data_IF_095207899055
#
_entry.id   IF_095207899055
#
_cell.length_a   1.000
_cell.length_b   1.000
_cell.length_c   1.000
_cell.angle_alpha   90.00
_cell.angle_beta   90.00
_cell.angle_gamma   90.00
#
_symmetry.space_group_name_H-M   'P 1'
#
loop_
_entity.id
_entity.type
_entity.pdbx_description
1 polymer ?
#
# COMPACT_ATOMS: atom_id res chain seq x y z
N UNK A 1 4.01 -4.25 -12.43
CA UNK A 1 2.87 -4.07 -13.25
C UNK A 1 2.35 -5.05 -13.60
N UNK A 2 2.58 -6.60 -14.54
CA UNK A 2 2.03 -7.41 -14.88
C UNK A 2 1.19 -8.37 -14.12
N UNK A 3 2.17 -8.67 -12.74
CA UNK A 3 0.86 -9.23 -11.68
C UNK A 3 0.33 -8.56 -10.94
N UNK A 4 0.36 -7.11 -10.95
CA UNK A 4 -0.89 -6.34 -10.48
C UNK A 4 -1.99 -6.47 -11.31
N UNK A 5 -1.86 -6.47 -12.58
CA UNK A 5 -3.29 -6.53 -13.19
C UNK A 5 -3.63 -7.89 -13.48
N UNK A 6 -3.07 -8.70 -13.45
CA UNK A 6 -3.60 -10.22 -13.04
C UNK A 6 -3.87 -10.28 -12.25
N UNK A 7 -3.84 -10.17 -11.19
CA UNK A 7 -4.66 -10.52 -9.53
C UNK A 7 -6.00 -9.88 -9.61
N UNK A 8 -6.75 -9.06 -10.67
CA UNK A 8 -8.10 -8.69 -10.43
C UNK A 8 -8.88 -9.62 -11.43
N UNK A 9 -8.00 -10.62 -12.08
CA UNK A 9 -9.06 -11.86 -12.17
C UNK A 9 -9.00 -13.01 -12.21
N UNK A 10 -10.32 -13.66 -11.32
CA UNK A 10 -10.89 -14.62 -10.57
C UNK A 10 -9.95 -15.85 -11.00
N UNK A 11 -10.32 -16.05 -12.53
CA UNK A 11 -9.69 -17.30 -12.84
C UNK A 11 -8.22 -17.48 -12.71
N UNK A 12 -7.50 -16.53 -12.96
CA UNK A 12 -5.86 -16.16 -12.40
C UNK A 12 -5.63 -17.15 -11.47
N UNK A 13 -6.16 -15.53 -10.35
CA UNK A 13 -5.83 -16.51 -8.87
C UNK A 13 -6.14 -17.51 -8.90
N UNK A 14 -7.15 -17.96 -9.22
CA UNK A 14 -7.50 -19.60 -8.48
C UNK A 14 -6.68 -20.45 -9.30
N UNK A 15 -5.84 -19.82 -10.63
CA UNK A 15 -5.21 -21.00 -11.25
C UNK A 15 -3.44 -20.84 -9.90
N UNK A 16 -3.64 -19.56 -10.10
CA UNK A 16 -2.00 -19.62 -9.22
C UNK A 16 -1.78 -20.10 -7.61
N UNK A 17 -3.16 -19.79 -7.32
CA UNK A 17 -3.53 -20.33 -5.96
C UNK A 17 -3.72 -21.49 -5.55
N UNK A 18 -3.54 -22.65 -6.72
CA UNK A 18 -4.23 -23.87 -6.77
C UNK A 18 -2.84 -24.53 -6.51
N UNK A 19 -2.71 -25.28 -5.61
CA UNK A 19 -1.42 -26.63 -5.07
C UNK A 19 -0.79 -27.55 -5.99
N UNK A 20 -2.27 -28.15 -6.45
CA UNK A 20 -2.19 -29.46 -7.71
C UNK A 20 -3.51 -29.30 -8.17
N UNK A 21 -3.40 -29.77 -9.63
CA UNK A 21 -4.41 -30.24 -10.27
C UNK A 21 -4.90 -31.47 -10.58
N UNK A 22 -5.81 -32.41 -10.53
CA UNK A 22 -5.32 -33.71 -11.24
C UNK A 22 -6.39 -33.03 -12.87
N UNK A 23 -5.90 -33.33 -13.97
CA UNK A 23 -6.07 -33.08 -15.00
C UNK A 23 -7.37 -34.25 -15.71
N UNK A 24 -7.76 -34.84 -14.56
CA UNK A 24 -8.38 -36.48 -14.93
C UNK A 24 -7.54 -37.51 -16.07
N UNK A 25 -8.62 -38.22 -16.39
CA UNK A 25 -8.30 -38.86 -17.49
C UNK A 25 -8.28 -38.73 -19.14
N UNK A 26 -7.44 -38.98 -19.98
CA UNK A 26 -7.49 -38.96 -21.26
C UNK A 26 -6.91 -40.11 -22.08
N UNK A 27 -6.67 -40.15 -23.44
CA UNK A 27 -5.72 -41.14 -23.61
C UNK A 27 -4.78 -41.65 -23.55
N UNK A 28 -3.48 -40.64 -22.99
CA UNK A 28 -2.53 -41.00 -22.47
C UNK A 28 -2.43 -41.47 -21.36
N UNK A 29 -3.34 -40.75 -19.98
CA UNK A 29 -3.66 -41.22 -18.66
C UNK A 29 -4.89 -41.76 -18.31
N UNK A 30 -5.16 -42.98 -18.36
CA UNK A 30 -6.69 -43.74 -17.97
C UNK A 30 -6.55 -43.88 -16.91
N UNK A 31 -5.75 -43.69 -16.17
CA UNK A 31 -6.06 -43.94 -14.82
C UNK A 31 -6.68 -42.50 -13.91
N UNK A 32 -7.51 -42.57 -12.88
CA UNK A 32 -7.39 -41.09 -12.51
C UNK A 32 -6.77 -41.02 -11.24
N UNK A 33 -6.16 -39.60 -11.24
CA UNK A 33 -4.91 -39.24 -10.19
C UNK A 33 -3.55 -39.62 -10.62
N UNK A 34 -3.65 -40.10 -12.13
CA UNK A 34 -2.15 -40.38 -12.44
C UNK A 34 -1.57 -39.13 -13.17
N UNK A 35 -2.48 -38.60 -13.47
CA UNK A 35 -1.76 -37.29 -14.34
C UNK A 35 -1.85 -35.95 -13.49
N UNK A 36 -1.47 -35.23 -12.38
CA UNK A 36 -1.55 -34.82 -11.31
C UNK A 36 -0.42 -33.25 -11.88
N UNK A 37 -0.98 -32.13 -12.12
CA UNK A 37 -0.03 -30.76 -12.35
C UNK A 37 0.30 -30.38 -11.09
N UNK A 38 1.92 -30.42 -10.57
CA UNK A 38 1.58 -29.58 -9.27
C UNK A 38 2.17 -28.38 -9.40
N UNK A 39 2.00 -27.17 -8.27
CA UNK A 39 2.16 -25.90 -8.44
C UNK A 39 4.08 -26.02 -8.27
N UNK A 40 4.69 -25.00 -9.32
CA UNK A 40 6.07 -24.88 -9.03
C UNK A 40 6.24 -23.94 -7.75
N UNK A 41 5.31 -23.06 -7.26
CA UNK A 41 5.34 -22.26 -6.47
C UNK A 41 5.25 -22.77 -4.83
N UNK A 42 6.13 -23.15 -4.11
CA UNK A 42 6.04 -24.05 -2.95
C UNK A 42 5.40 -22.93 -2.11
N UNK A 43 5.47 -21.99 -2.07
CA UNK A 43 4.75 -20.83 -0.78
C UNK A 43 3.35 -20.71 -0.72
N UNK A 44 2.64 -22.05 -1.53
CA UNK A 44 1.20 -22.09 -1.84
C UNK A 44 0.89 -23.85 -1.57
N UNK A 45 1.87 -24.79 -1.39
CA UNK A 45 1.63 -25.78 -1.31
C UNK A 45 2.27 -26.59 -0.09
N UNK A 46 1.70 -27.69 0.18
CA UNK A 46 2.18 -27.94 2.26
C UNK A 46 4.12 -28.31 1.86
N UNK A 47 4.70 -27.86 1.97
CA UNK A 47 6.04 -27.61 1.89
C UNK A 47 6.57 -26.67 3.24
N UNK A 48 7.78 -27.14 3.38
CA UNK A 48 8.36 -25.81 4.21
C UNK A 48 8.68 -24.31 4.07
N UNK A 49 8.14 -24.41 2.80
CA UNK A 49 8.22 -22.89 1.91
C UNK A 49 6.99 -22.52 2.47
N UNK A 50 6.10 -23.00 2.96
CA UNK A 50 4.25 -22.84 3.15
C UNK A 50 4.05 -21.68 3.85
N UNK A 51 3.57 -20.41 3.17
CA UNK A 51 3.13 -19.60 3.95
C UNK A 51 1.48 -19.17 3.23
N UNK A 52 0.78 -19.12 4.74
CA UNK A 52 -0.92 -18.66 4.80
C UNK A 52 -1.73 -17.47 3.97
N UNK A 53 -0.28 -16.54 4.22
CA UNK A 53 -0.40 -15.25 3.42
C UNK A 53 -0.23 -15.11 1.88
N UNK A 54 0.46 -16.61 1.61
CA UNK A 54 0.45 -16.14 -0.08
C UNK A 54 -0.46 -16.76 -1.01
N UNK A 55 -1.07 -16.02 -1.93
CA UNK A 55 -2.04 -16.57 -2.96
C UNK A 55 -1.66 -16.36 -3.71
N UNK A 56 -0.40 -16.53 -4.41
CA UNK A 56 0.13 -17.57 -5.57
C UNK A 56 1.57 -16.51 -6.41
N UNK A 57 1.93 -17.49 -7.13
CA UNK A 57 3.29 -16.55 -8.20
C UNK A 57 3.60 -17.11 -9.42
N UNK A 58 4.44 -16.97 -9.80
CA UNK A 58 4.83 -17.62 -11.09
C UNK A 58 6.81 -17.42 -10.94
N UNK A 59 7.28 -18.47 -10.95
CA UNK A 59 8.41 -18.84 -10.60
C UNK A 59 9.30 -18.55 -12.00
N UNK A 60 10.54 -18.78 -12.12
CA UNK A 60 11.49 -18.57 -13.21
C UNK A 60 12.64 -19.35 -12.96
N UNK A 61 13.62 -20.13 -13.67
CA UNK A 61 15.04 -20.48 -13.41
C UNK A 61 15.86 -19.58 -14.77
N UNK A 62 16.83 -19.41 -14.61
CA UNK A 62 17.98 -19.55 -16.11
C UNK A 62 19.16 -19.57 -15.28
N UNK A 63 19.66 -20.71 -15.90
CA UNK A 63 21.32 -21.28 -15.70
C UNK A 63 21.53 -21.41 -14.01
N UNK A 64 22.42 -20.57 -13.14
CA UNK A 64 22.55 -20.60 -11.87
C UNK A 64 21.34 -20.05 -11.09
N UNK A 65 20.61 -19.15 -11.75
CA UNK A 65 19.92 -18.14 -11.05
C UNK A 65 17.90 -18.29 -10.65
N UNK A 66 17.70 -18.13 -10.00
CA UNK A 66 15.74 -18.49 -9.34
C UNK A 66 15.04 -17.04 -9.58
N UNK A 67 14.06 -16.37 -10.00
CA UNK A 67 13.05 -15.62 -10.33
C UNK A 67 11.93 -16.04 -9.44
N UNK A 68 11.21 -15.23 -8.90
CA UNK A 68 9.94 -15.65 -8.46
C UNK A 68 8.87 -14.15 -8.15
N UNK A 69 8.21 -13.96 -8.95
CA UNK A 69 7.08 -13.10 -8.43
C UNK A 69 5.69 -13.32 -8.13
N UNK A 70 5.60 -12.79 -6.95
CA UNK A 70 4.38 -12.98 -5.62
C UNK A 70 3.55 -12.52 -5.05
N UNK A 71 2.08 -13.00 -5.37
CA UNK A 71 0.87 -11.73 -4.43
C UNK A 71 0.81 -12.48 -3.58
N UNK A 72 1.04 -11.73 -2.27
CA UNK A 72 0.60 -12.04 -0.69
C UNK A 72 -0.67 -11.20 0.13
N UNK A 73 -1.29 -11.84 0.66
CA UNK A 73 -2.64 -10.80 1.41
C UNK A 73 -2.42 -11.24 2.77
N UNK A 74 -2.78 -10.66 3.60
CA UNK A 74 -3.09 -10.78 5.23
C UNK A 74 -3.78 -9.64 5.82
N UNK A 75 -4.81 -9.66 6.58
CA UNK A 75 -5.37 -8.91 7.33
C UNK A 75 -5.77 -7.66 6.70
N UNK A 76 -6.41 -7.90 5.19
CA UNK A 76 -6.85 -6.70 4.61
C UNK A 76 -5.84 -6.17 3.33
N UNK A 77 -4.58 -6.17 3.84
CA UNK A 77 -3.22 -5.93 2.94
C UNK A 77 -2.98 -6.99 2.16
N UNK A 78 -2.56 -6.25 1.08
CA UNK A 78 -1.79 -6.89 0.07
C UNK A 78 -0.80 -6.38 -0.47
N UNK A 79 0.23 -7.39 -0.88
CA UNK A 79 1.66 -6.94 -1.66
C UNK A 79 2.24 -7.81 -2.36
N UNK A 80 3.09 -7.67 -3.52
CA UNK A 80 3.59 -7.82 -4.19
C UNK A 80 5.40 -8.09 -4.39
N UNK A 81 5.60 -9.56 -4.42
CA UNK A 81 7.06 -9.39 -4.06
C UNK A 81 7.51 -9.50 -5.33
N UNK A 82 8.92 -9.48 -5.65
CA UNK A 82 9.60 -9.42 -6.85
C UNK A 82 10.73 -10.13 -6.56
N UNK A 83 11.68 -11.16 -6.71
CA UNK A 83 12.84 -11.53 -6.36
C UNK A 83 13.61 -11.76 -8.06
N UNK A 84 14.74 -11.46 -8.41
CA UNK A 84 15.00 -11.73 -9.32
C UNK A 84 16.85 -12.20 -9.50
N UNK A 85 17.39 -12.91 -9.81
CA UNK A 85 18.98 -13.48 -9.98
C UNK A 85 18.97 -14.00 -8.24
N UNK A 86 18.21 -15.11 -7.91
CA UNK A 86 18.98 -14.97 -6.60
C UNK A 86 19.61 -16.75 -6.85
N UNK A 87 20.62 -16.78 -6.33
CA UNK A 87 21.69 -17.51 -6.90
C UNK A 87 21.31 -19.29 -5.75
N UNK A 88 21.52 -19.76 -6.61
CA UNK A 88 20.82 -21.29 -5.92
C UNK A 88 21.63 -22.34 -4.90
N UNK A 89 22.84 -21.25 -4.92
CA UNK A 89 23.49 -22.10 -3.72
C UNK A 89 22.86 -21.14 -2.26
N UNK A 90 22.50 -20.21 -2.43
CA UNK A 90 21.56 -19.40 -1.20
C UNK A 90 20.67 -20.12 -0.38
N UNK A 91 20.09 -21.29 -0.87
CA UNK A 91 19.31 -22.27 -0.20
C UNK A 91 19.99 -23.74 -0.56
N UNK A 92 21.13 -23.77 -0.30
CA UNK A 92 21.55 -25.41 -0.63
C UNK A 92 20.81 -26.68 -0.26
N UNK A 93 19.84 -26.42 1.28
CA UNK A 93 19.06 -28.01 1.40
C UNK A 93 17.62 -27.61 0.56
N UNK A 94 17.44 -26.56 0.28
CA UNK A 94 16.11 -26.74 -0.26
C UNK A 94 15.92 -26.71 -1.83
N UNK A 95 16.83 -25.86 -2.47
CA UNK A 95 17.24 -25.79 -3.90
C UNK A 95 15.83 -24.64 -4.80
N UNK A 96 15.44 -23.57 -3.75
CA UNK A 96 14.55 -22.74 -3.76
C UNK A 96 14.62 -21.57 -3.39
N UNK A 97 15.98 -20.76 -3.74
CA UNK A 97 15.98 -19.98 -2.61
C UNK A 97 15.38 -18.33 -2.87
N UNK A 98 15.02 -17.96 -3.92
CA UNK A 98 13.95 -17.31 -4.37
C UNK A 98 12.70 -17.24 -3.39
N UNK A 99 11.82 -18.51 -3.40
CA UNK A 99 10.93 -18.56 -2.37
C UNK A 99 10.77 -18.23 -1.19
N UNK A 100 12.40 -19.23 -0.48
CA UNK A 100 12.86 -18.89 0.75
C UNK A 100 12.97 -17.61 0.97
N UNK A 101 13.72 -16.82 0.57
CA UNK A 101 13.78 -15.20 0.71
C UNK A 101 12.33 -14.86 0.40
N UNK A 102 11.38 -14.69 -0.24
CA UNK A 102 10.53 -14.17 -0.55
C UNK A 102 9.68 -14.51 0.89
N UNK A 103 9.31 -15.93 1.81
CA UNK A 103 9.26 -16.27 2.49
C UNK A 103 9.41 -15.11 3.77
N UNK A 104 11.27 -15.08 3.55
CA UNK A 104 11.19 -14.66 5.07
C UNK A 104 11.09 -12.39 5.00
N UNK A 105 11.46 -12.33 3.45
CA UNK A 105 10.91 -11.03 3.62
C UNK A 105 9.71 -10.35 3.59
N UNK A 106 8.65 -11.71 3.08
CA UNK A 106 7.36 -10.97 3.29
C UNK A 106 6.70 -11.35 5.17
N UNK A 107 7.29 -12.59 5.85
CA UNK A 107 7.44 -12.71 7.11
C UNK A 107 7.44 -10.86 7.85
N UNK A 108 8.88 -10.33 7.51
CA UNK A 108 9.20 -9.24 8.01
C UNK A 108 8.23 -8.13 7.44
N UNK A 109 7.69 -8.01 6.18
CA UNK A 109 7.15 -7.02 5.83
C UNK A 109 5.62 -6.91 6.75
N UNK A 110 5.24 -7.56 6.95
CA UNK A 110 3.79 -7.63 7.62
C UNK A 110 4.21 -7.92 9.09
N UNK A 111 5.11 -8.39 9.88
CA UNK A 111 5.55 -7.85 11.06
C UNK A 111 5.50 -6.49 11.25
N UNK A 112 6.53 -5.65 10.33
CA UNK A 112 6.61 -4.76 10.59
C UNK A 112 5.93 -3.29 9.58
N UNK A 113 5.36 -3.81 8.97
CA UNK A 113 4.57 -2.47 8.29
C UNK A 113 2.95 -2.63 7.77
N UNK A 114 1.99 -1.80 8.02
CA UNK A 114 0.70 -1.85 7.98
C UNK A 114 0.11 -0.50 7.12
N UNK A 115 -0.48 -0.98 6.48
CA UNK A 115 -1.51 -0.04 5.52
C UNK A 115 -2.69 1.40 6.82
N UNK A 116 -1.82 1.94 6.82
CA UNK A 116 -2.99 2.78 7.99
C UNK A 116 -3.30 4.18 7.43
N UNK A 117 -4.21 5.12 8.06
CA UNK A 117 -4.45 6.59 7.65
C UNK A 117 -3.39 7.13 8.52
N UNK A 118 -2.57 7.90 7.62
CA UNK A 118 -1.46 8.49 8.04
C UNK A 118 -2.09 10.00 8.74
N UNK A 119 -3.32 10.70 8.35
CA UNK A 119 -4.09 11.30 8.57
C UNK A 119 -5.64 11.30 9.19
N UNK A 120 -5.96 12.18 10.07
CA UNK A 120 -7.14 12.45 10.55
C UNK A 120 -8.05 13.31 10.10
N UNK A 121 -8.95 13.14 9.54
CA UNK A 121 -10.08 14.47 9.06
C UNK A 121 -10.76 14.87 9.82
N UNK A 122 -10.87 14.31 10.90
CA UNK A 122 -11.88 14.46 12.11
C UNK A 122 -10.96 16.32 13.15
N UNK A 123 -9.64 16.14 13.15
CA UNK A 123 -9.06 16.64 13.73
C UNK A 123 -8.19 17.82 12.86
N UNK A 124 -8.32 19.35 13.07
CA UNK A 124 -7.57 20.04 12.53
C UNK A 124 -5.81 19.84 12.72
N UNK A 125 -5.08 20.39 11.55
CA UNK A 125 -3.54 20.00 11.41
C UNK A 125 -2.73 20.98 11.04
N UNK A 126 -3.22 22.45 10.80
CA UNK A 126 -2.92 23.45 11.32
C UNK A 126 -4.21 24.85 11.07
N UNK A 127 -3.45 25.98 10.98
CA UNK A 127 -4.65 27.42 10.62
C UNK A 127 -3.91 28.05 9.62
N UNK A 128 -4.56 29.01 9.08
CA UNK A 128 -4.59 30.26 8.46
C UNK A 128 -5.01 31.33 9.13
N UNK A 129 -3.83 32.43 8.97
CA UNK A 129 -4.77 34.22 9.10
C UNK A 129 -5.95 34.29 8.01
N UNK A 130 -6.40 34.84 8.51
CA UNK A 130 -7.77 35.59 7.39
C UNK A 130 -8.06 37.01 7.55
N UNK A 131 -8.00 37.79 6.43
CA UNK A 131 -7.50 39.28 6.47
C UNK A 131 -10.01 39.39 5.85
N UNK A 132 -9.57 40.63 6.27
CA UNK A 132 -11.26 40.97 6.11
C UNK A 132 -12.58 40.45 7.14
N UNK A 133 -12.31 40.02 8.10
CA UNK A 133 -13.28 39.69 9.06
C UNK A 133 -12.98 40.13 10.40
N UNK A 134 -14.33 40.05 11.00
CA UNK A 134 -14.68 40.42 12.21
C UNK A 134 -14.64 39.30 12.91
N UNK A 135 -15.16 38.43 12.74
CA UNK A 135 -15.91 37.26 13.30
C UNK A 135 -14.70 36.18 13.72
N UNK A 136 -13.80 36.06 13.20
CA UNK A 136 -12.38 35.20 13.63
C UNK A 136 -10.86 35.77 12.63
N UNK A 137 -9.83 35.58 13.62
CA UNK A 137 -8.78 36.48 12.74
C UNK A 137 -7.78 34.85 11.71
N UNK A 138 -8.16 33.83 12.24
CA UNK A 138 -7.64 32.34 11.83
C UNK A 138 -8.65 31.70 11.31
N UNK A 139 -8.90 30.72 10.42
CA UNK A 139 -9.27 29.90 10.09
C UNK A 139 -8.39 28.16 10.17
N UNK A 140 -9.22 27.13 10.84
CA UNK A 140 -8.40 25.94 11.12
C UNK A 140 -8.56 24.84 10.09
N UNK A 141 -7.48 24.14 9.14
CA UNK A 141 -7.66 23.17 8.45
C UNK A 141 -6.95 21.98 8.20
N UNK A 142 -8.19 21.46 8.07
CA UNK A 142 -8.42 19.73 8.33
C UNK A 142 -7.54 19.25 6.81
N UNK A 143 -7.62 17.68 6.69
CA UNK A 143 -6.57 17.01 5.84
C UNK A 143 -8.36 16.71 5.02
N UNK A 144 -8.67 16.60 3.77
CA UNK A 144 -9.52 16.17 2.65
C UNK A 144 -9.69 14.73 2.83
N UNK A 145 -8.74 13.83 2.89
CA UNK A 145 -8.68 12.36 3.26
C UNK A 145 -7.68 12.29 3.91
N UNK A 146 -8.17 10.99 4.83
CA UNK A 146 -7.39 9.83 5.76
C UNK A 146 -5.58 9.34 4.94
N UNK A 147 -5.81 9.57 3.39
CA UNK A 147 -4.36 9.10 3.43
C UNK A 147 -3.74 7.98 3.98
N UNK A 148 -4.59 6.79 3.24
CA UNK A 148 -4.34 5.46 3.37
C UNK A 148 -2.85 5.10 2.97
N UNK A 149 -1.57 4.79 3.36
CA UNK A 149 -0.17 4.87 3.31
C UNK A 149 0.40 3.47 3.72
N UNK A 150 1.27 3.35 3.54
CA UNK A 150 2.30 2.28 4.13
C UNK A 150 2.78 2.88 5.53
N UNK A 151 2.54 2.54 6.90
CA UNK A 151 3.42 2.93 8.47
C UNK A 151 3.98 1.75 8.78
N UNK A 152 5.07 2.10 9.04
CA UNK A 152 5.67 1.43 10.07
C UNK A 152 4.61 0.98 11.15
N UNK A 153 4.23 -0.01 11.79
CA UNK A 153 3.26 -1.16 12.64
C UNK A 153 3.77 -0.44 14.14
N UNK A 154 4.72 -0.27 14.26
CA UNK A 154 5.05 0.21 15.56
C UNK A 154 5.43 2.14 15.31
N UNK A 155 4.97 2.62 16.15
CA UNK A 155 4.54 4.35 15.60
C UNK A 155 3.58 4.93 14.77
N UNK A 156 3.32 4.20 14.17
CA UNK A 156 2.61 4.44 12.43
C UNK A 156 2.55 5.67 12.33
N UNK A 157 1.05 6.70 12.12
CA UNK A 157 1.05 8.04 11.66
C UNK A 157 2.07 8.93 12.76
N UNK A 158 2.28 8.92 13.95
CA UNK A 158 3.03 9.50 14.94
C UNK A 158 4.67 9.81 14.71
N UNK A 159 5.07 9.03 13.48
CA UNK A 159 6.61 9.21 13.22
C UNK A 159 6.31 9.79 11.99
N UNK A 160 5.37 10.65 10.91
CA UNK A 160 5.52 11.16 9.83
C UNK A 160 5.22 12.97 10.60
N UNK A 161 6.71 13.41 9.46
CA UNK A 161 6.56 14.80 9.50
C UNK A 161 6.04 15.58 8.56
N UNK A 162 4.66 16.50 9.20
CA UNK A 162 4.35 16.90 8.11
C UNK A 162 4.99 18.38 7.72
N UNK A 163 4.89 18.48 6.55
CA UNK A 163 5.24 19.79 5.71
C UNK A 163 4.07 20.61 5.08
N UNK A 164 3.47 22.12 5.61
CA UNK A 164 2.72 22.50 5.46
C UNK A 164 2.83 23.63 3.80
N UNK A 165 1.87 23.36 2.99
CA UNK A 165 2.21 24.04 1.63
C UNK A 165 0.91 24.61 1.47
N UNK A 166 0.36 26.18 2.09
CA UNK A 166 -0.64 27.15 2.41
C UNK A 166 -0.28 28.73 2.30
N UNK A 167 -0.84 29.19 2.36
CA UNK A 167 -0.80 31.09 2.24
C UNK A 167 -0.60 31.54 3.39
N UNK A 168 -0.04 32.40 3.54
CA UNK A 168 0.41 33.03 4.67
C UNK A 168 -1.16 33.44 5.36
N UNK A 169 -2.09 34.20 4.24
CA UNK A 169 -3.16 35.03 5.00
C UNK A 169 -3.72 34.27 3.51
N UNK A 170 -5.66 34.43 4.30
CA UNK A 170 -6.57 34.37 3.59
C UNK A 170 -7.44 35.77 3.45
N UNK A 171 -8.39 35.56 2.06
CA UNK A 171 -8.91 36.83 2.11
C UNK A 171 -10.40 36.63 2.38
N UNK A 172 -11.38 36.53 2.94
CA UNK A 172 -12.73 36.32 3.89
C UNK A 172 -13.68 36.74 2.32
N UNK A 173 -14.56 36.27 1.84
CA UNK A 173 -15.35 35.22 2.51
C UNK A 173 -14.46 33.35 2.17
N UNK A 174 -14.55 32.64 3.43
CA UNK A 174 -13.87 31.29 3.09
C UNK A 174 -15.18 30.54 3.28
N UNK A 175 -15.25 29.61 2.32
CA UNK A 175 -16.42 28.48 2.73
C UNK A 175 -16.07 26.88 3.52
N UNK A 176 -16.82 26.92 4.62
CA UNK A 176 -16.36 25.42 4.93
C UNK A 176 -16.02 24.22 3.70
N UNK A 177 -14.89 23.62 3.58
CA UNK A 177 -14.71 22.51 2.52
C UNK A 177 -13.77 23.53 1.26
N UNK A 178 -13.71 24.56 1.61
CA UNK A 178 -12.82 25.02 0.17
C UNK A 178 -11.26 24.52 0.67
N UNK A 179 -10.55 24.12 -0.64
CA UNK A 179 -9.34 23.66 -0.77
C UNK A 179 -8.70 25.02 -0.62
N UNK A 180 -7.68 25.12 0.27
CA UNK A 180 -6.43 26.07 0.85
C UNK A 180 -4.93 25.67 0.47
N UNK A 181 -4.43 24.73 0.51
CA UNK A 181 -3.55 24.21 -0.19
C UNK A 181 -3.13 22.99 0.37
N UNK A 182 -2.04 22.43 0.63
CA UNK A 182 -1.14 20.98 0.58
C UNK A 182 -0.70 20.33 2.14
N UNK A 183 -0.60 18.89 2.55
CA UNK A 183 0.12 18.49 3.72
C UNK A 183 1.13 17.51 2.50
N UNK A 184 2.35 17.77 2.81
CA UNK A 184 3.61 16.62 2.63
C UNK A 184 3.47 15.79 3.48
N UNK A 185 3.74 14.90 3.77
CA UNK A 185 3.96 13.91 4.81
C UNK A 185 5.27 12.94 4.92
N UNK A 186 6.14 13.19 5.49
CA UNK A 186 7.58 12.52 5.43
C UNK A 186 7.70 11.60 6.69
N UNK A 187 8.49 10.44 6.06
CA UNK A 187 9.09 9.69 7.50
C UNK A 187 10.76 9.34 7.16
N UNK A 188 11.31 9.93 8.20
CA UNK A 188 12.84 10.16 7.77
C UNK A 188 13.40 10.75 6.63
N UNK A 189 12.64 11.48 6.17
CA UNK A 189 12.79 12.79 4.71
C UNK A 189 12.01 12.26 3.61
N UNK A 190 11.99 11.21 3.49
CA UNK A 190 11.34 10.16 2.69
C UNK A 190 9.95 10.69 1.99
N UNK A 191 9.23 11.00 1.35
CA UNK A 191 7.94 11.81 0.96
C UNK A 191 6.96 10.50 0.77
N UNK A 192 6.35 10.35 1.79
CA UNK A 192 4.97 9.21 2.04
C UNK A 192 3.76 9.29 1.37
N UNK A 193 3.66 10.93 1.30
CA UNK A 193 2.19 11.16 0.36
C UNK A 193 1.79 12.49 0.61
N UNK A 194 0.94 12.95 -0.02
CA UNK A 194 0.48 14.44 -0.31
C UNK A 194 -0.50 14.40 0.05
N UNK A 195 -1.79 15.34 0.45
CA UNK A 195 -3.24 15.56 1.17
C UNK A 195 -3.62 16.86 0.55
N UNK A 196 -4.53 17.00 0.21
CA UNK A 196 -4.88 18.77 0.49
C UNK A 196 -5.34 19.45 1.56
N UNK A 197 -5.52 20.28 1.84
CA UNK A 197 -5.65 20.80 2.87
C UNK A 197 -7.66 21.48 3.12
N UNK A 198 -8.18 21.42 3.83
CA UNK A 198 -9.69 22.47 3.76
C UNK A 198 -9.54 23.05 4.76
N UNK A 199 -10.80 24.12 4.63
CA UNK A 199 -11.01 24.85 5.51
C UNK A 199 -12.45 24.61 6.28
N UNK A 200 -12.39 24.31 7.66
CA UNK A 200 -12.68 23.56 8.74
C UNK A 200 -13.77 24.61 8.72
N UNK A 201 -14.56 25.90 8.86
CA UNK A 201 -15.81 26.88 8.88
C UNK A 201 -15.94 27.73 7.78
N UNK A 202 -17.32 28.15 7.88
CA UNK A 202 -17.01 29.85 6.78
C UNK A 202 -16.60 30.73 7.46
N UNK A 203 -16.26 31.54 6.92
CA UNK A 203 -16.02 33.08 7.10
C UNK A 203 -16.38 34.16 6.70
N UNK A 204 -16.91 34.88 6.79
CA UNK A 204 -18.00 35.69 6.16
C UNK A 204 -17.24 37.17 6.16
N UNK A 205 -17.18 37.84 4.81
CA UNK A 205 -16.27 39.05 4.94
C UNK A 205 -17.33 39.92 5.47
N UNK A 206 -15.82 40.87 6.14
CA UNK A 206 -16.72 42.49 6.28
C UNK A 206 -16.28 43.69 5.42
N UNK A 207 -17.23 44.44 4.96
CA UNK A 207 -17.55 45.05 3.98
C UNK A 207 -16.47 46.09 3.72
N UNK A 208 -16.67 46.30 5.72
CA UNK A 208 -16.24 47.68 5.72
C UNK A 208 -14.50 48.02 6.01
N UNK A 209 -13.98 46.37 6.40
CA UNK A 209 -12.83 46.18 6.33
C UNK A 209 -12.10 46.48 4.77
N UNK A 210 -12.61 45.51 3.55
CA UNK A 210 -12.66 45.00 2.50
C UNK A 210 -12.16 46.45 1.83
N UNK A 211 -13.32 47.74 2.24
CA UNK A 211 -13.49 48.76 1.14
C UNK A 211 -12.65 49.98 1.64
N UNK A 212 -11.97 50.07 3.17
CA UNK A 212 -10.44 50.83 3.34
C UNK A 212 -9.18 50.26 3.04
N UNK A 213 -9.31 49.14 2.31
CA UNK A 213 -7.35 48.63 2.52
C UNK A 213 -7.78 48.69 0.83
#
# INVERSE_FOLDING_TARGET
LILRSLTAYDVFATVIATPSYDMGTNDRYTTPGTYIIQNTDKLVTNSSYHRDYTRGGKTGSLGEWQNFAGWHSQNGESYISVLLNVPYDADPEGMRPALAETGTIMDWVFDTYTIAPALDTTQPITEVRVAYSTQTDTVMLYPADNMMTLLPAAGGAALTEPVFNVPDELAAPIRQGDVVGTVTLTIQGEVIGTADLIAGSDVSRNQVLYTLS
#
